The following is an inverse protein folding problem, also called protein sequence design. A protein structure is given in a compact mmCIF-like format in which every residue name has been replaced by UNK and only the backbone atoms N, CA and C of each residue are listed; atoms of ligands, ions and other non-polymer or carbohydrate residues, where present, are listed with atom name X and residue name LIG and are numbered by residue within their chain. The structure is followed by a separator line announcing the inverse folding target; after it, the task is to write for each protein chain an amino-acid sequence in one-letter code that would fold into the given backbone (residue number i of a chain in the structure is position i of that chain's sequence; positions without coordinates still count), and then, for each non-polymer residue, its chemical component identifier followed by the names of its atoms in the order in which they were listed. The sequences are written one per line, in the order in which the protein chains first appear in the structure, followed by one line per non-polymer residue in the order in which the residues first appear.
data_IF_609718339209
#
_entry.id   IF_609718339209
#
_cell.length_a   1.000
_cell.length_b   1.000
_cell.length_c   1.000
_cell.angle_alpha   90.00
_cell.angle_beta   90.00
_cell.angle_gamma   90.00
#
_symmetry.space_group_name_H-M   'P 1'
#
loop_
_entity.id
_entity.type
_entity.pdbx_description
1 polymer ?
#
# COMPACT_ATOMS: atom_id res chain seq x y z
N UNK A 1 -15.28 -3.81 10.77
CA UNK A 1 -14.52 -3.06 9.70
C UNK A 1 -13.29 -4.06 9.30
N UNK A 2 -12.28 -4.18 10.21
CA UNK A 2 -11.37 -4.60 9.79
C UNK A 2 -11.11 -6.69 9.51
N UNK A 3 -12.05 -7.33 10.24
CA UNK A 3 -11.95 -8.53 9.77
C UNK A 3 -13.03 -8.51 8.23
N UNK A 4 -13.74 -7.50 7.61
CA UNK A 4 -14.06 -7.36 6.24
C UNK A 4 -12.90 -7.39 5.47
N UNK A 5 -12.06 -6.38 5.55
CA UNK A 5 -10.80 -5.79 5.05
C UNK A 5 -9.78 -6.99 4.88
N UNK A 6 -10.02 -8.00 6.19
CA UNK A 6 -8.78 -9.21 6.24
C UNK A 6 -9.51 -10.29 5.29
N UNK A 7 -10.86 -10.26 5.76
CA UNK A 7 -11.14 -11.67 4.49
C UNK A 7 -11.15 -11.39 3.26
N UNK A 8 -11.20 -9.81 2.51
CA UNK A 8 -10.74 -9.47 1.14
C UNK A 8 -9.13 -9.71 0.70
N UNK A 9 -8.55 -9.61 1.70
CA UNK A 9 -7.13 -9.92 1.01
C UNK A 9 -7.09 -10.93 0.61
N UNK A 10 -7.69 -12.04 1.14
CA UNK A 10 -7.35 -13.48 0.67
C UNK A 10 -8.03 -13.61 -1.04
N UNK A 11 -8.35 -13.15 -1.19
CA UNK A 11 -9.15 -13.47 -2.96
C UNK A 11 -8.15 -12.42 -3.76
N UNK A 12 -7.62 -11.32 -3.34
CA UNK A 12 -6.79 -10.49 -3.72
C UNK A 12 -5.52 -11.41 -4.11
N UNK A 13 -4.89 -11.97 -3.13
CA UNK A 13 -3.68 -12.69 -2.96
C UNK A 13 -3.93 -13.68 -3.85
N UNK A 14 -4.76 -14.42 -3.69
CA UNK A 14 -4.94 -15.42 -5.11
C UNK A 14 -4.91 -14.91 -6.11
N UNK A 15 -5.79 -14.05 -6.77
CA UNK A 15 -5.69 -13.35 -7.73
C UNK A 15 -4.38 -13.12 -8.64
N UNK A 16 -3.46 -12.79 -7.54
CA UNK A 16 -1.70 -11.66 -7.82
C UNK A 16 -1.54 -13.27 -8.20
N UNK A 17 -1.23 -14.24 -6.79
CA UNK A 17 -0.47 -15.43 -6.77
C UNK A 17 -0.54 -15.91 -8.57
N UNK A 18 -2.00 -16.44 -8.82
CA UNK A 18 -2.24 -16.84 -10.01
C UNK A 18 -1.87 -16.51 -11.00
N UNK A 19 -1.55 -15.29 -11.22
CA UNK A 19 -1.13 -14.61 -12.17
C UNK A 19 0.99 -14.86 -12.34
N UNK A 20 1.15 -14.30 -10.97
CA UNK A 20 3.00 -14.55 -11.23
C UNK A 20 3.63 -16.22 -11.21
N UNK A 21 2.27 -16.81 -10.73
CA UNK A 21 2.63 -18.30 -10.58
C UNK A 21 1.68 -19.81 -11.34
N UNK A 22 1.69 -20.37 -10.41
CA UNK A 22 0.77 -21.27 -10.85
C UNK A 22 -1.10 -21.69 -9.74
N UNK A 23 -2.21 -22.40 -10.64
CA UNK A 23 -2.89 -22.45 -9.53
C UNK A 23 -2.54 -23.17 -8.52
N UNK A 24 -1.70 -23.53 -8.17
CA UNK A 24 -1.28 -24.28 -7.24
C UNK A 24 -1.23 -23.41 -5.99
N UNK A 25 0.27 -22.53 -6.18
CA UNK A 25 0.79 -22.16 -5.10
C UNK A 25 0.29 -20.89 -5.15
N UNK A 26 -1.02 -20.25 -5.96
CA UNK A 26 -1.93 -19.40 -6.03
C UNK A 26 -3.10 -19.65 -4.76
N UNK A 27 -3.36 -21.35 -4.55
CA UNK A 27 -4.29 -21.58 -3.86
C UNK A 27 -3.66 -21.75 -2.57
N UNK A 28 -2.23 -22.48 -2.45
CA UNK A 28 -1.70 -22.26 -0.93
C UNK A 28 -1.58 -20.96 -0.31
N UNK A 29 -0.51 -19.58 -1.27
CA UNK A 29 -0.93 -19.11 -0.47
C UNK A 29 -2.05 -17.88 0.01
N UNK A 30 -2.90 -18.51 -0.62
CA UNK A 30 -4.54 -17.66 -0.47
C UNK A 30 -5.17 -18.67 1.17
N UNK A 31 -4.58 -19.32 1.26
CA UNK A 31 -4.88 -20.84 2.35
C UNK A 31 -3.64 -20.03 3.47
N UNK A 32 -2.71 -19.25 3.31
CA UNK A 32 -1.66 -19.43 4.30
C UNK A 32 -1.54 -17.91 4.69
N UNK A 33 -2.45 -17.13 4.17
CA UNK A 33 -2.78 -15.88 5.09
C UNK A 33 -3.57 -15.28 5.79
N UNK A 34 -4.44 -16.28 6.39
CA UNK A 34 -5.40 -16.25 7.36
C UNK A 34 -4.73 -17.17 8.24
N UNK A 35 -3.93 -18.00 8.24
CA UNK A 35 -3.21 -18.60 8.62
C UNK A 35 -1.61 -18.24 9.67
N UNK A 36 -1.32 -16.89 9.13
CA UNK A 36 -0.53 -16.03 9.56
C UNK A 36 -0.97 -15.28 10.95
N UNK A 37 -0.14 -15.36 12.40
CA UNK A 37 -0.81 -15.03 13.36
C UNK A 37 -1.04 -13.25 13.12
N UNK A 38 -0.09 -13.02 12.43
CA UNK A 38 0.30 -11.17 12.93
C UNK A 38 -1.00 -10.84 11.93
N UNK A 39 -1.95 -12.10 10.81
CA UNK A 39 -2.77 -11.09 10.02
C UNK A 39 -3.96 -11.34 10.97
N UNK A 40 -4.47 -12.42 11.41
CA UNK A 40 -5.18 -13.33 12.48
C UNK A 40 -5.49 -12.03 13.14
N UNK A 41 -4.42 -11.64 13.90
CA UNK A 41 -4.70 -10.45 15.23
C UNK A 41 -4.87 -8.92 15.38
N UNK A 42 -4.34 -8.86 13.92
CA UNK A 42 -4.37 -7.51 13.28
C UNK A 42 -5.97 -7.50 13.27
N UNK A 43 -6.67 -8.34 12.30
CA UNK A 43 -8.13 -8.53 11.61
C UNK A 43 -8.85 -8.69 12.83
N UNK A 44 -8.77 -8.74 13.95
CA UNK A 44 -9.40 -8.67 15.13
C UNK A 44 -9.73 -7.06 15.89
N UNK A 45 -8.18 -6.57 15.93
CA UNK A 45 -8.25 -5.31 16.36
C UNK A 45 -9.06 -4.20 15.57
N UNK A 46 -9.68 -3.39 16.18
CA UNK A 46 -10.00 -2.26 15.47
C UNK A 46 -9.32 -0.89 14.93
N UNK A 47 -8.69 -1.56 14.23
CA UNK A 47 -7.03 -0.44 13.54
C UNK A 47 -7.72 -0.32 12.33
N UNK A 48 -7.25 0.54 11.14
CA UNK A 48 -6.96 1.09 9.99
C UNK A 48 -6.14 -0.07 9.31
N UNK A 49 -4.86 -0.80 10.01
CA UNK A 49 -3.77 -1.03 9.33
C UNK A 49 -4.52 -2.54 8.69
N UNK A 50 -5.34 -2.96 8.47
CA UNK A 50 -5.99 -4.24 7.46
C UNK A 50 -7.00 -3.43 6.51
N UNK A 51 -6.98 -2.17 6.25
CA UNK A 51 -7.78 -1.46 5.49
C UNK A 51 -6.67 -0.88 4.42
N UNK A 52 -5.58 -0.12 4.96
CA UNK A 52 -4.51 0.15 4.19
C UNK A 52 -3.61 -1.45 3.30
N UNK A 53 -3.65 -2.25 4.18
CA UNK A 53 -2.72 -3.45 3.94
C UNK A 53 -3.78 -3.98 2.56
N UNK A 54 -5.03 -4.47 2.30
CA UNK A 54 -5.94 -4.54 1.30
C UNK A 54 -5.77 -3.55 0.59
N UNK A 55 -5.99 -2.17 -0.08
CA UNK A 55 -5.39 -1.14 -0.77
C UNK A 55 -3.70 -1.42 -1.20
N UNK A 56 -2.39 -1.40 -0.96
CA UNK A 56 -1.58 -2.46 -0.89
C UNK A 56 -1.75 -3.07 -1.72
N UNK A 57 -2.30 -4.45 -1.53
CA UNK A 57 -2.40 -5.27 -2.01
C UNK A 57 -2.78 -5.33 -3.43
N UNK A 58 -4.37 -4.48 -3.12
CA UNK A 58 -4.80 -4.32 -5.07
C UNK A 58 -3.92 -3.65 -5.70
N UNK A 59 -3.17 -2.70 -5.12
CA UNK A 59 -2.21 -1.87 -5.98
C UNK A 59 -1.12 -2.60 -6.71
N UNK A 60 -1.02 -3.91 -5.66
CA UNK A 60 0.27 -4.87 -6.55
C UNK A 60 -0.92 -5.47 -7.71
N UNK A 61 -2.03 -6.32 -7.15
CA UNK A 61 -2.58 -6.97 -8.07
C UNK A 61 -2.69 -5.69 -9.47
N UNK A 62 -3.13 -4.94 -9.41
CA UNK A 62 -3.52 -4.01 -10.81
C UNK A 62 -2.02 -3.86 -11.37
N UNK A 63 -1.26 -3.18 -10.43
CA UNK A 63 0.37 -3.60 -10.96
C UNK A 63 1.14 -4.15 -12.12
N UNK A 64 0.45 -6.03 -11.19
CA UNK A 64 1.58 -7.11 -11.88
C UNK A 64 -0.14 -7.66 -13.24
N UNK A 65 -1.34 -6.82 -13.39
CA UNK A 65 -1.84 -7.08 -13.76
C UNK A 65 -1.84 -6.09 -15.39
N UNK A 66 -1.91 -4.92 -15.23
CA UNK A 66 -0.74 -4.04 -16.39
C UNK A 66 0.17 -4.72 -16.57
N UNK A 67 1.07 -4.95 -15.63
CA UNK A 67 2.58 -5.72 -16.07
C UNK A 67 2.91 -6.56 -17.05
N UNK A 68 2.02 -7.38 -17.44
CA UNK A 68 1.53 -8.64 -18.05
C UNK A 68 0.39 -8.73 -19.29
N UNK A 69 -0.51 -7.13 -19.17
CA UNK A 69 -0.96 -6.69 -20.10
C UNK A 69 -0.83 -6.21 -21.17
N UNK A 70 -1.25 -6.39 -22.62
CA UNK A 70 -0.60 -5.33 -23.89
C UNK A 70 -1.96 -4.60 -23.93
N UNK A 71 -2.71 -4.43 -24.39
CA UNK A 71 -3.79 -3.64 -24.41
C UNK A 71 -4.61 -2.46 -23.96
N UNK A 72 -4.54 -3.36 -22.32
CA UNK A 72 -4.94 -2.05 -21.38
C UNK A 72 -4.52 -1.81 -20.28
N UNK A 73 -3.03 -2.04 -20.86
CA UNK A 73 -1.93 -1.47 -19.38
C UNK A 73 -1.88 -0.59 -18.66
N UNK A 74 -1.96 0.88 -19.55
CA UNK A 74 -2.44 2.26 -18.61
C UNK A 74 -3.38 2.35 -17.64
N UNK A 75 -4.24 1.48 -18.02
CA UNK A 75 -5.84 1.53 -17.05
C UNK A 75 -5.54 0.42 -15.87
N UNK A 76 -4.55 -0.35 -15.68
CA UNK A 76 -4.74 -0.98 -14.70
C UNK A 76 -3.41 0.13 -13.86
N UNK A 77 -2.54 0.45 -14.31
CA UNK A 77 -1.75 1.13 -13.36
C UNK A 77 -2.61 2.37 -12.99
N UNK A 78 -2.93 2.74 -13.46
CA UNK A 78 -4.09 4.00 -13.11
C UNK A 78 -4.73 3.38 -11.91
N UNK A 79 -5.57 2.15 -11.49
CA UNK A 79 -6.10 1.95 -10.76
C UNK A 79 -5.27 1.74 -9.91
N UNK A 80 -4.07 1.27 -9.85
CA UNK A 80 -2.69 0.58 -8.99
C UNK A 80 -3.06 2.38 -7.93
N UNK A 81 -2.57 3.36 -9.03
CA UNK A 81 -2.35 5.13 -8.46
C UNK A 81 -3.62 5.53 -7.26
N UNK A 82 -4.59 4.89 -8.05
CA UNK A 82 -5.75 4.88 -7.30
C UNK A 82 -6.07 4.40 -5.72
N UNK A 83 -5.63 3.10 -5.98
CA UNK A 83 -5.23 2.41 -4.57
C UNK A 83 -4.32 2.68 -3.76
N UNK A 84 -3.13 3.34 -4.27
CA UNK A 84 -2.05 3.86 -3.29
C UNK A 84 -2.93 5.01 -2.71
N UNK A 85 -3.22 6.10 -3.49
CA UNK A 85 -4.25 7.38 -2.99
C UNK A 85 -5.25 7.38 -2.01
N UNK A 86 -6.12 6.02 -1.92
CA UNK A 86 -6.88 5.36 -1.03
C UNK A 86 -6.10 5.64 -0.18
N UNK A 87 -5.33 4.45 -0.04
CA UNK A 87 -4.40 4.34 0.68
C UNK A 87 -3.93 5.15 2.11
N UNK A 88 -3.11 6.24 1.23
CA UNK A 88 -2.41 7.00 1.64
C UNK A 88 -3.72 8.33 2.82
N UNK A 89 -4.63 8.08 2.12
CA UNK A 89 -5.96 8.98 3.07
C UNK A 89 -6.39 8.25 3.95
N UNK A 90 -5.80 6.66 4.40
CA UNK A 90 -5.99 5.76 5.21
C UNK A 90 -4.92 5.63 6.38
N UNK A 91 -3.87 6.22 5.99
CA UNK A 91 -2.39 6.23 6.90
C UNK A 91 -1.57 6.64 6.46
N UNK A 92 -1.56 7.90 5.54
CA UNK A 92 -0.46 8.56 4.83
C UNK A 92 0.37 7.78 4.27
N UNK A 93 1.71 8.48 4.05
CA UNK A 93 2.87 8.36 3.11
C UNK A 93 3.08 6.82 2.47
N UNK A 94 3.08 6.22 4.02
CA UNK A 94 3.30 4.30 4.10
C UNK A 94 2.68 3.67 2.51
N UNK A 95 1.55 3.93 2.40
CA UNK A 95 0.54 3.41 1.25
C UNK A 95 1.20 3.77 0.26
N UNK A 96 1.74 4.58 -0.60
CA UNK A 96 2.78 5.03 -1.43
C UNK A 96 4.05 4.57 -1.47
N UNK A 97 4.90 5.00 -0.84
CA UNK A 97 6.27 4.47 -0.36
C UNK A 97 6.23 2.94 -0.50
N UNK A 98 6.28 1.97 0.56
CA UNK A 98 6.04 0.76 0.05
C UNK A 98 5.62 -0.14 -0.91
N UNK A 99 4.63 0.22 -1.84
CA UNK A 99 4.22 -0.34 -2.95
C UNK A 99 5.19 0.14 -4.33
N UNK A 100 5.65 1.58 -4.13
CA UNK A 100 6.73 2.25 -4.87
C UNK A 100 7.61 1.56 -4.75
N UNK A 101 8.85 1.06 -3.35
CA UNK A 101 9.92 0.57 -3.48
C UNK A 101 10.37 -1.09 -4.02
N UNK A 102 8.48 -1.40 -3.87
CA UNK A 102 8.71 -2.90 -4.20
C UNK A 102 8.07 -3.05 -6.00
N UNK A 103 7.76 -2.15 -6.47
CA UNK A 103 7.41 -2.26 -7.74
C UNK A 103 9.12 -1.69 -8.32
N UNK A 104 9.38 -1.01 -8.06
CA UNK A 104 10.77 -0.37 -8.39
C UNK A 104 11.82 -1.75 -8.27
N UNK A 105 11.95 -1.93 -7.02
CA UNK A 105 12.69 -3.37 -6.75
C UNK A 105 12.46 -4.25 -7.64
N UNK A 106 11.18 -4.16 -7.97
CA UNK A 106 10.83 -5.53 -8.75
C UNK A 106 11.52 -5.77 -10.48
N UNK A 107 11.15 -4.28 -10.48
CA UNK A 107 11.60 -3.47 -12.24
C UNK A 107 13.19 -3.39 -12.13
N UNK A 108 14.03 -2.96 -11.07
CA UNK A 108 15.53 -3.32 -11.15
C UNK A 108 15.58 -4.57 -11.09
N UNK A 109 15.25 -5.89 -10.38
CA UNK A 109 15.62 -7.19 -10.26
C UNK A 109 15.70 -7.61 -12.10
N UNK A 110 14.52 -7.39 -12.57
CA UNK A 110 14.15 -7.91 -13.87
C UNK A 110 14.85 -7.22 -14.53
N UNK A 111 15.56 -6.18 -15.04
CA UNK A 111 16.55 -5.15 -15.85
C UNK A 111 15.58 -4.27 -16.34
N UNK A 112 13.90 -4.19 -16.23
CA UNK A 112 13.39 -4.06 -17.38
C UNK A 112 13.00 -2.21 -17.15
N UNK A 113 13.73 -1.67 -17.93
CA UNK A 113 13.96 0.12 -17.64
C UNK A 113 13.00 0.46 -18.59
N UNK A 114 12.29 0.03 -19.60
CA UNK A 114 11.34 0.19 -20.74
C UNK A 114 10.07 0.48 -19.96
N UNK A 115 10.18 -0.78 -18.83
CA UNK A 115 8.29 -0.84 -17.93
C UNK A 115 8.03 0.25 -17.05
N UNK A 116 9.24 0.96 -16.76
CA UNK A 116 9.41 2.14 -15.25
C UNK A 116 9.12 3.11 -16.56
N UNK A 117 9.37 3.66 -17.40
CA UNK A 117 9.14 4.46 -18.25
C UNK A 117 7.11 4.28 -18.58
N UNK A 118 6.86 2.87 -18.82
CA UNK A 118 5.48 3.21 -19.07
C UNK A 118 4.42 3.23 -18.33
N UNK A 119 5.05 3.26 -16.53
CA UNK A 119 4.27 3.33 -15.81
C UNK A 119 3.44 5.09 -16.00
N UNK A 120 4.13 5.69 -16.67
CA UNK A 120 3.69 6.76 -17.17
C UNK A 120 3.56 8.03 -15.45
N UNK A 121 4.71 7.99 -14.70
CA UNK A 121 4.71 8.53 -13.47
C UNK A 121 3.98 9.88 -13.21
N UNK A 122 4.07 10.65 -13.85
CA UNK A 122 3.50 12.17 -14.35
C UNK A 122 1.90 11.69 -14.10
N UNK A 123 1.26 10.82 -14.86
CA UNK A 123 -0.11 10.87 -14.32
C UNK A 123 -0.84 9.69 -13.03
N UNK A 124 0.35 9.51 -12.85
CA UNK A 124 0.66 8.50 -11.32
C UNK A 124 0.46 9.97 -10.42
N UNK A 125 1.51 10.86 -10.86
CA UNK A 125 1.42 11.80 -9.69
C UNK A 125 0.14 12.51 -9.58
N UNK A 126 -0.25 12.85 -11.15
CA UNK A 126 -1.41 13.83 -11.27
C UNK A 126 -2.66 12.98 -10.43
N UNK A 127 -2.78 11.81 -10.41
CA UNK A 127 -4.30 11.05 -9.73
C UNK A 127 -3.52 11.03 -8.55
N UNK A 128 -2.82 10.84 -7.86
CA UNK A 128 -2.48 10.66 -6.38
C UNK A 128 -2.67 12.29 -5.63
N UNK A 129 -2.25 13.02 -6.77
CA UNK A 129 -2.58 14.81 -6.19
C UNK A 129 -4.08 15.42 -6.10
N UNK A 130 -5.02 14.57 -6.98
CA UNK A 130 -6.34 14.88 -7.81
C UNK A 130 -7.26 14.02 -6.39
N UNK A 131 -6.42 12.79 -5.34
CA UNK A 131 -6.63 12.13 -4.33
C UNK A 131 -6.74 12.90 -3.10
N UNK A 132 -5.27 13.51 -2.59
CA UNK A 132 -4.82 13.76 -1.93
C UNK A 132 -4.89 15.50 -1.71
N UNK A 133 -5.06 16.42 -2.71
CA UNK A 133 -4.50 17.55 -2.37
C UNK A 133 -6.90 18.19 -1.93
N UNK A 134 -7.48 17.79 -2.02
CA UNK A 134 -8.80 18.20 -1.80
C UNK A 134 -8.55 18.59 -0.32
N UNK A 135 -8.38 16.91 0.20
CA UNK A 135 -8.84 16.88 1.77
C UNK A 135 -7.69 18.07 2.69
N UNK A 136 -6.76 18.05 1.56
CA UNK A 136 -5.81 19.03 2.36
C UNK A 136 -5.63 20.68 2.09
N UNK A 137 -6.78 20.71 0.95
CA UNK A 137 -6.35 21.85 1.02
C UNK A 137 -7.91 22.65 1.85
N UNK A 138 -8.62 21.40 2.25
CA UNK A 138 -9.72 21.63 3.13
C UNK A 138 -9.55 21.88 4.46
N UNK A 139 -8.25 20.81 4.73
CA UNK A 139 -7.69 21.29 5.91
C UNK A 139 -7.02 22.30 6.22
N UNK A 140 -6.15 22.72 5.40
CA UNK A 140 -5.88 23.87 5.56
C UNK A 140 -6.48 25.33 5.21
N UNK A 141 -7.59 25.09 5.20
CA UNK A 141 -8.75 26.23 5.30
C UNK A 141 -9.85 26.19 6.78
N UNK A 142 -9.72 25.19 6.85
CA UNK A 142 -10.70 25.16 7.93
C UNK A 142 -9.93 25.40 9.42
N UNK A 143 -8.74 24.81 9.38
CA UNK A 143 -7.74 24.85 10.80
C UNK A 143 -6.43 25.45 10.77
N UNK A 144 -6.07 26.18 9.44
CA UNK A 144 -5.01 26.97 9.46
C UNK A 144 -3.52 26.35 10.15
N UNK A 145 -3.29 27.28 10.90
CA UNK A 145 -2.01 27.25 11.69
C UNK A 145 -1.86 26.07 13.07
N UNK A 146 -3.09 25.73 13.32
CA UNK A 146 -3.53 24.64 14.00
C UNK A 146 -2.78 23.24 13.39
N UNK A 147 -2.95 23.33 11.95
CA UNK A 147 -2.86 22.05 11.09
C UNK A 147 -1.47 21.65 11.01
N UNK A 148 -1.00 22.67 10.62
CA UNK A 148 0.12 23.11 9.94
C UNK A 148 1.02 22.83 11.25
N UNK A 149 0.81 23.07 12.37
CA UNK A 149 1.84 23.20 13.60
C UNK A 149 1.66 21.28 13.97
N UNK A 150 0.14 21.03 13.96
CA UNK A 150 -0.03 19.24 14.08
C UNK A 150 0.78 18.23 13.81
N UNK A 151 0.50 18.38 11.95
CA UNK A 151 0.88 17.84 11.25
C UNK A 151 2.91 17.98 10.96
N UNK A 152 3.54 19.10 11.10
CA UNK A 152 4.54 19.44 11.28
C UNK A 152 5.17 19.06 12.46
N UNK A 153 4.68 20.03 13.62
CA UNK A 153 4.95 19.84 14.63
C UNK A 153 5.45 18.88 15.50
N UNK A 154 4.12 18.09 15.55
CA UNK A 154 3.91 16.95 16.53
C UNK A 154 4.43 15.46 16.41
N UNK A 155 3.09 15.23 14.80
CA UNK A 155 3.68 13.66 14.07
C UNK A 155 4.66 13.56 13.64
N UNK A 156 5.20 14.47 12.80
CA UNK A 156 6.90 14.62 12.27
C UNK A 156 7.63 14.58 13.04
N UNK A 157 7.48 15.16 14.20
CA UNK A 157 8.58 15.41 15.35
C UNK A 157 8.84 14.10 15.94
N UNK A 158 7.37 13.52 16.73
CA UNK A 158 7.36 12.87 17.54
C UNK A 158 7.59 11.04 16.80
N UNK A 159 7.12 11.53 15.34
CA UNK A 159 7.60 10.16 14.69
C UNK A 159 9.34 9.99 14.13
N UNK A 160 9.99 10.87 14.36
CA UNK A 160 11.21 11.06 13.73
C UNK A 160 12.21 11.11 14.91
N UNK A 161 11.73 11.77 16.26
CA UNK A 161 12.99 11.75 17.65
C UNK A 161 12.23 10.23 18.38
N UNK A 162 11.00 10.18 18.60
CA UNK A 162 10.22 9.05 19.55
C UNK A 162 10.79 7.61 18.93
N UNK A 163 10.29 7.19 17.99
CA UNK A 163 10.21 5.99 16.98
C UNK A 163 11.65 5.90 16.57
N UNK A 164 13.27 5.72 17.03
CA UNK A 164 14.11 5.29 16.21
C UNK A 164 14.00 3.74 15.57
N UNK A 165 13.96 3.88 14.57
CA UNK A 165 13.84 2.87 14.13
C UNK A 165 14.23 1.62 14.26
N UNK A 166 15.11 1.33 14.95
CA UNK A 166 15.87 0.47 16.08
C UNK A 166 15.59 0.07 17.07
N UNK A 167 14.23 -0.04 17.28
CA UNK A 167 13.73 -0.30 19.10
C UNK A 167 13.99 -1.60 18.77
N UNK A 168 15.39 -2.13 19.24
CA UNK A 168 14.91 -3.63 19.68
C UNK A 168 13.97 -4.76 20.11
N UNK A 169 13.12 -4.01 20.64
CA UNK A 169 11.68 -4.31 21.09
C UNK A 169 10.88 -5.26 20.38
N UNK A 170 11.31 -5.18 18.99
CA UNK A 170 10.63 -5.46 17.83
C UNK A 170 11.34 -6.76 17.35
N UNK A 171 12.31 -6.96 17.77
CA UNK A 171 13.45 -7.92 17.40
C UNK A 171 12.74 -9.16 18.21
N UNK A 172 12.22 -8.71 19.69
CA UNK A 172 11.96 -9.77 20.97
C UNK A 172 10.69 -9.90 20.83
N UNK A 173 9.81 -9.50 20.00
CA UNK A 173 8.55 -9.93 19.81
C UNK A 173 8.49 -10.99 18.33
N UNK A 174 9.42 -11.05 17.74
CA UNK A 174 8.86 -12.21 16.38
C UNK A 174 10.03 -13.60 17.36
N UNK A 175 10.97 -13.41 18.10
CA UNK A 175 11.74 -14.52 18.45
C UNK A 175 10.70 -15.35 19.55
N UNK A 176 9.95 -14.65 20.06
CA UNK A 176 8.76 -15.64 21.09
C UNK A 176 7.19 -15.99 20.54
#
# INVERSE_FOLDING_TARGET
VSSFFAALCIPIVYMTARRLFNGKTAFISALLLPGCYLHFQIARWAITDMALNFFILLAFYFFTRGFQETLNKNTYYYFSYICMGIGFMIKGPIAIIIPALVIIGFLIILRNWEELSRLRLGYGAMILAAIILPWFITMLTIHGDEFKNHILGAELRDRMIHDSPFSLYYFGVIIR
#
